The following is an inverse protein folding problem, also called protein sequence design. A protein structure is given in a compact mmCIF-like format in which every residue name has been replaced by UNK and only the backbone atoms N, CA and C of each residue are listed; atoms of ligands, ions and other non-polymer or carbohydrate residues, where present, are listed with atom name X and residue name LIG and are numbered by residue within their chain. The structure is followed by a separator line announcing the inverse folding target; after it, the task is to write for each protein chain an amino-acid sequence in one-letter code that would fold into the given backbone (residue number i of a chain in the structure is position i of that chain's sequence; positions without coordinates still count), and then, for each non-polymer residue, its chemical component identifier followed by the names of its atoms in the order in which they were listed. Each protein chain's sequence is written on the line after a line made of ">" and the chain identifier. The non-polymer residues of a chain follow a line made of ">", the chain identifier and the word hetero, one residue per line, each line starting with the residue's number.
data_IF_735664799797
#
_entry.id   IF_735664799797
#
_cell.length_a   1.000
_cell.length_b   1.000
_cell.length_c   1.000
_cell.angle_alpha   90.00
_cell.angle_beta   90.00
_cell.angle_gamma   90.00
#
_symmetry.space_group_name_H-M   'P 1'
#
loop_
_entity.id
_entity.type
_entity.pdbx_description
1 polymer ?
#
# COMPACT_ATOMS: atom_id res chain seq x y z
N UNK A 1 -1.17 12.60 9.68
CA UNK A 1 -0.52 11.20 10.65
C UNK A 1 -1.34 9.92 9.96
N UNK A 2 -2.81 10.03 10.02
CA UNK A 2 -3.54 8.56 9.95
C UNK A 2 -3.17 8.30 8.56
N UNK A 3 -3.26 8.47 7.45
CA UNK A 3 -2.88 8.02 5.82
C UNK A 3 -1.21 7.81 5.60
N UNK A 4 -0.33 8.46 5.95
CA UNK A 4 0.60 7.65 6.28
C UNK A 4 1.30 6.69 6.83
N UNK A 5 0.48 6.33 8.54
CA UNK A 5 0.40 5.23 9.22
C UNK A 5 -0.43 3.92 7.97
N UNK A 6 -1.62 4.72 7.40
CA UNK A 6 -2.54 3.25 6.50
C UNK A 6 -1.18 2.99 5.75
N UNK A 7 -0.55 3.85 4.80
CA UNK A 7 0.52 3.62 3.88
C UNK A 7 1.59 2.42 4.35
N UNK A 8 2.09 2.87 5.84
CA UNK A 8 3.11 2.31 5.95
C UNK A 8 2.87 0.55 6.41
N UNK A 9 1.65 0.85 6.95
CA UNK A 9 0.67 -0.71 7.63
C UNK A 9 0.35 -1.50 6.55
N UNK A 10 0.08 -1.20 4.66
CA UNK A 10 -0.29 -1.81 4.10
C UNK A 10 0.92 -2.28 3.29
N UNK A 11 2.50 -1.38 3.01
CA UNK A 11 3.59 -1.97 2.67
C UNK A 11 3.87 -2.78 3.77
N UNK A 12 4.38 -2.61 5.07
CA UNK A 12 4.45 -3.76 5.91
C UNK A 12 3.57 -5.14 6.35
N UNK A 13 2.08 -4.99 5.45
CA UNK A 13 1.50 -6.33 5.82
C UNK A 13 2.17 -7.16 4.18
N UNK A 14 2.04 -5.98 2.57
CA UNK A 14 1.99 -6.95 1.76
C UNK A 14 3.41 -7.14 1.37
N UNK A 15 4.62 -6.72 2.64
CA UNK A 15 5.72 -7.31 2.54
C UNK A 15 5.89 -8.43 3.30
N UNK A 16 5.52 -8.46 4.08
CA UNK A 16 5.35 -9.71 5.23
C UNK A 16 5.01 -10.94 4.79
N UNK A 17 3.54 -10.79 3.62
CA UNK A 17 3.18 -11.43 2.57
C UNK A 17 3.85 -12.43 2.06
N UNK A 18 4.95 -11.26 1.51
CA UNK A 18 5.68 -11.74 0.49
C UNK A 18 6.90 -12.73 0.99
N UNK A 19 7.40 -12.98 2.33
CA UNK A 19 7.97 -13.31 2.95
C UNK A 19 7.25 -14.60 3.66
N UNK A 20 6.02 -14.45 3.72
CA UNK A 20 5.66 -15.89 4.11
C UNK A 20 5.67 -15.37 5.73
N UNK A 21 5.56 -14.40 6.28
CA UNK A 21 5.65 -14.07 7.28
C UNK A 21 4.29 -13.46 8.04
N UNK A 22 3.43 -13.50 7.18
CA UNK A 22 1.81 -12.69 7.51
C UNK A 22 1.05 -13.27 8.56
N UNK A 23 1.32 -14.00 9.11
CA UNK A 23 0.50 -14.94 10.18
C UNK A 23 0.99 -14.63 11.42
N UNK A 24 2.69 -14.36 11.52
CA UNK A 24 3.63 -14.49 12.62
C UNK A 24 3.36 -12.82 12.68
N UNK A 25 3.44 -12.04 11.98
CA UNK A 25 3.64 -10.30 12.20
C UNK A 25 2.14 -10.02 13.00
N UNK A 26 1.24 -10.94 12.18
CA UNK A 26 -0.07 -10.21 12.75
C UNK A 26 -0.42 -10.81 14.48
N UNK A 27 0.26 -12.36 14.62
CA UNK A 27 0.50 -12.69 15.91
C UNK A 27 1.49 -11.91 17.22
N UNK A 28 2.12 -11.41 16.27
CA UNK A 28 3.22 -10.36 17.23
C UNK A 28 2.61 -8.87 17.81
N UNK A 29 1.38 -8.35 16.51
CA UNK A 29 1.25 -7.40 17.24
C UNK A 29 -0.27 -7.75 17.68
N UNK A 30 -0.62 -8.76 17.70
CA UNK A 30 -2.08 -9.16 18.14
C UNK A 30 -1.24 -9.13 19.85
N UNK A 31 -0.36 -9.69 19.90
CA UNK A 31 0.01 -9.93 21.37
C UNK A 31 0.87 -8.74 22.12
N UNK A 32 1.61 -7.76 21.19
CA UNK A 32 2.00 -6.40 21.66
C UNK A 32 1.05 -4.96 21.79
N UNK A 33 0.74 -5.17 20.24
CA UNK A 33 0.12 -3.75 19.97
C UNK A 33 -1.43 -4.30 18.94
N UNK A 34 -2.24 -4.42 20.02
CA UNK A 34 -3.88 -4.78 19.76
C UNK A 34 -4.62 -4.09 19.17
N UNK A 35 -4.49 -2.93 19.47
CA UNK A 35 -5.39 -1.55 19.21
C UNK A 35 -4.48 -1.36 17.33
N UNK A 36 -3.04 -1.27 17.25
CA UNK A 36 -2.25 -0.52 16.27
C UNK A 36 -2.67 -1.80 15.14
N UNK A 37 -2.93 -3.40 15.22
CA UNK A 37 -3.43 -4.40 14.29
C UNK A 37 -5.00 -4.27 13.95
N UNK A 38 -5.68 -3.64 14.99
CA UNK A 38 -7.39 -3.59 14.75
C UNK A 38 -7.27 -2.16 13.58
N UNK A 39 -6.52 -0.76 13.86
CA UNK A 39 -6.17 -0.25 13.57
C UNK A 39 -5.72 0.12 12.27
N UNK A 40 -4.80 -1.05 11.47
CA UNK A 40 -4.33 -1.44 10.03
C UNK A 40 -5.43 -1.70 9.59
N UNK A 41 -5.99 -3.02 9.99
CA UNK A 41 -7.10 -3.78 9.63
C UNK A 41 -7.92 -2.78 9.38
N UNK A 42 -8.44 -1.91 9.93
CA UNK A 42 -9.77 -1.11 9.60
C UNK A 42 -9.58 0.26 8.63
N UNK A 43 -8.19 0.20 8.57
CA UNK A 43 -8.06 1.09 7.59
C UNK A 43 -7.39 0.96 6.10
N UNK A 44 -6.40 0.28 6.29
CA UNK A 44 -6.17 -0.76 4.69
C UNK A 44 -6.99 -1.34 4.21
N UNK A 45 -8.13 -2.43 4.73
CA UNK A 45 -9.66 -2.81 4.17
C UNK A 45 -9.83 -1.91 3.22
N UNK A 46 -10.39 -1.04 3.72
CA UNK A 46 -11.38 0.38 3.55
C UNK A 46 -10.42 1.30 2.13
N UNK A 47 -9.39 0.91 2.45
CA UNK A 47 -8.17 1.75 1.10
C UNK A 47 -8.38 1.81 -0.13
N UNK A 48 -8.82 0.81 -0.75
CA UNK A 48 -8.58 0.51 -1.98
C UNK A 48 -9.55 1.20 -3.36
N UNK A 49 -10.43 1.34 -2.99
CA UNK A 49 -11.65 1.96 -4.08
C UNK A 49 -11.22 3.23 -3.71
N UNK A 50 -10.62 4.30 -2.70
CA UNK A 50 -10.12 5.65 -3.05
C UNK A 50 -8.54 5.79 -2.91
N UNK A 51 -8.06 4.64 -3.60
CA UNK A 51 -6.56 5.05 -3.02
C UNK A 51 -6.35 5.98 -4.00
N UNK A 52 -6.92 6.31 -5.05
CA UNK A 52 -6.06 7.46 -5.99
C UNK A 52 -6.76 8.62 -5.38
N UNK A 53 -7.56 9.08 -4.57
CA UNK A 53 -8.11 10.51 -4.21
C UNK A 53 -6.80 10.31 -2.31
N UNK A 54 -6.06 9.22 -1.87
CA UNK A 54 -5.25 8.95 -1.07
C UNK A 54 -3.57 9.55 -1.80
N UNK A 55 -3.46 9.13 -2.93
CA UNK A 55 -2.14 9.67 -3.37
C UNK A 55 -2.20 11.38 -3.78
N UNK A 56 -3.65 11.97 -3.89
CA UNK A 56 -3.51 13.51 -3.87
C UNK A 56 -3.60 13.60 -3.11
N UNK A 57 -3.82 13.48 -1.96
CA UNK A 57 -4.00 13.80 -0.68
C UNK A 57 -2.94 13.58 0.27
N UNK A 58 -2.34 12.30 0.01
CA UNK A 58 -0.69 12.48 0.57
C UNK A 58 0.26 14.03 -0.43
N UNK A 59 -0.12 13.89 -1.56
CA UNK A 59 0.89 14.77 -2.26
C UNK A 59 0.48 16.84 -1.80
N UNK A 60 -0.55 16.35 -1.08
CA UNK A 60 -0.87 17.88 -0.95
C UNK A 60 -0.39 17.99 0.69
N UNK A 61 -0.89 17.05 1.63
CA UNK A 61 -0.07 16.54 2.75
C UNK A 61 1.26 17.36 2.80
N UNK A 62 1.95 16.51 1.94
CA UNK A 62 3.91 16.71 1.54
C UNK A 62 4.13 18.23 1.47
N UNK A 63 3.24 18.66 -0.05
CA UNK A 63 3.74 19.96 -0.08
C UNK A 63 3.05 21.20 1.09
N UNK A 64 2.41 20.73 2.05
CA UNK A 64 2.01 21.29 2.94
C UNK A 64 3.16 21.64 4.42
N UNK A 65 3.52 20.32 4.61
CA UNK A 65 4.45 19.91 5.62
C UNK A 65 5.90 20.68 5.10
N UNK A 66 6.16 20.32 3.64
CA UNK A 66 7.33 21.51 3.24
C UNK A 66 7.36 22.84 3.07
N UNK A 67 6.55 23.36 2.78
CA UNK A 67 6.26 25.09 2.30
C UNK A 67 5.90 25.56 3.95
N UNK A 68 4.76 24.78 4.11
CA UNK A 68 4.53 25.67 5.79
C UNK A 68 4.90 25.51 7.09
N UNK A 69 5.66 24.14 7.03
CA UNK A 69 6.06 23.15 8.20
C UNK A 69 7.77 23.28 7.87
N UNK A 70 8.65 23.07 6.93
CA UNK A 70 9.70 23.86 6.80
C UNK A 70 10.21 22.33 6.43
N UNK A 71 9.99 21.26 6.87
CA UNK A 71 10.19 19.79 6.37
C UNK A 71 10.03 19.52 4.88
N UNK A 72 11.43 18.66 4.91
CA UNK A 72 12.19 17.92 3.30
C UNK A 72 10.71 16.82 3.14
N UNK A 73 10.32 17.16 1.59
CA UNK A 73 8.86 16.69 1.04
C UNK A 73 9.11 14.56 0.87
N UNK A 74 10.37 14.06 0.98
CA UNK A 74 10.72 12.76 0.85
C UNK A 74 9.31 11.37 1.64
N UNK A 75 9.09 12.11 3.43
CA UNK A 75 8.70 11.40 4.02
C UNK A 75 7.36 10.84 3.29
N UNK A 76 6.57 11.94 2.69
CA UNK A 76 5.03 11.41 2.24
C UNK A 76 5.38 11.48 0.77
N UNK A 77 6.18 11.27 0.22
CA UNK A 77 6.20 11.38 -1.12
C UNK A 77 6.53 9.25 -1.45
N UNK A 78 6.86 8.59 0.27
CA UNK A 78 7.05 7.36 -0.21
C UNK A 78 5.64 6.45 0.14
N UNK A 79 4.81 7.74 0.93
CA UNK A 79 3.25 6.82 1.23
C UNK A 79 2.61 7.10 -0.24
N UNK A 80 2.85 8.35 -0.38
CA UNK A 80 2.82 8.45 -1.87
C UNK A 80 2.72 7.05 -3.03
N UNK A 81 3.73 6.95 -3.09
CA UNK A 81 4.12 5.56 -3.38
C UNK A 81 3.54 4.88 -3.50
N UNK A 82 3.33 4.13 -2.38
CA UNK A 82 2.43 3.33 -1.68
C UNK A 82 0.54 3.42 -2.60
N UNK A 83 0.22 4.64 -2.66
CA UNK A 83 -1.30 4.47 -2.84
C UNK A 83 -1.36 4.35 -3.72
N UNK A 84 -0.21 4.97 -4.88
CA UNK A 84 -0.06 4.50 -6.37
C UNK A 84 0.01 3.23 -6.42
N UNK A 85 1.03 2.66 -5.97
CA UNK A 85 0.86 0.81 -5.79
C UNK A 85 -0.67 0.30 -5.68
N UNK A 86 -1.64 0.58 -4.87
CA UNK A 86 -2.70 0.24 -4.32
C UNK A 86 -3.52 0.84 -5.58
N UNK A 87 -3.46 2.03 -6.03
CA UNK A 87 -4.90 2.57 -7.45
C UNK A 87 -4.38 2.20 -8.69
N UNK A 88 -3.17 2.29 -8.89
CA UNK A 88 -2.29 2.03 -10.19
C UNK A 88 -2.32 0.72 -10.83
N UNK A 89 -1.29 0.21 -9.56
CA UNK A 89 -0.72 -0.75 -10.43
C UNK A 89 -1.23 -2.56 -9.13
N UNK A 90 -2.86 -2.40 -9.36
CA UNK A 90 -3.25 -3.75 -8.52
C UNK A 90 -4.51 -3.33 -8.64
N UNK A 91 -5.09 -4.86 -9.33
CA UNK A 91 -7.15 -4.96 -9.31
C UNK A 91 -7.76 -4.42 -7.82
N UNK A 92 -6.86 -4.20 -6.48
CA UNK A 92 -7.68 -3.39 -5.49
C UNK A 92 -8.04 -1.96 -6.27
N UNK A 93 -7.07 -1.39 -6.80
CA UNK A 93 -7.55 -0.42 -7.34
C UNK A 93 -8.82 -0.12 -8.36
N UNK A 94 -9.52 -1.08 -8.92
CA UNK A 94 -10.36 -0.97 -9.51
C UNK A 94 -11.63 -1.57 -8.75
N UNK A 95 -11.46 -1.58 -7.92
CA UNK A 95 -12.82 -2.03 -6.43
C UNK A 95 -13.53 -0.91 -6.44
N UNK A 96 -14.95 -1.20 -6.42
CA UNK A 96 -15.89 0.17 -6.46
C UNK A 96 -16.56 0.15 -5.13
N UNK A 97 -16.84 1.13 -3.96
CA UNK A 97 -17.48 0.68 -3.09
C UNK A 97 -19.50 0.46 -3.09
N UNK A 98 -18.90 -0.78 -2.26
CA UNK A 98 -20.67 -1.66 -2.43
C UNK A 98 -20.58 -2.57 -3.11
N UNK A 99 -19.43 -2.99 -3.92
CA UNK A 99 -19.43 -4.12 -4.60
C UNK A 99 -18.10 -4.77 -4.48
N UNK A 100 -17.45 -4.69 -3.78
CA UNK A 100 -15.92 -4.81 -3.39
C UNK A 100 -15.93 -6.49 -3.81
N UNK A 101 -14.97 -7.42 -4.16
CA UNK A 101 -14.54 -8.78 -3.92
C UNK A 101 -13.04 -9.01 -3.69
N UNK A 102 -12.23 -8.19 -3.69
CA UNK A 102 -10.80 -8.29 -3.58
C UNK A 102 -10.28 -7.49 -1.94
N UNK A 103 -9.25 -7.32 -1.21
CA UNK A 103 -8.93 -7.06 0.00
C UNK A 103 -10.05 -6.57 0.80
N UNK A 104 -10.72 -7.48 0.84
CA UNK A 104 -11.93 -7.29 2.33
C UNK A 104 -11.06 -7.92 3.64
N UNK A 105 -10.32 -8.53 3.73
CA UNK A 105 -9.67 -9.17 4.67
C UNK A 105 -8.07 -8.63 4.90
N UNK A 106 -7.37 -8.56 5.42
CA UNK A 106 -5.82 -7.90 5.54
C UNK A 106 -5.34 -8.67 4.73
N UNK A 107 -5.51 -10.40 4.84
CA UNK A 107 -4.95 -11.44 3.87
C UNK A 107 -5.31 -11.30 2.44
N UNK A 108 -6.39 -10.92 2.22
CA UNK A 108 -6.97 -11.01 0.56
C UNK A 108 -6.13 -9.81 0.57
N UNK A 109 -6.46 -8.18 1.10
CA UNK A 109 -5.79 -7.14 0.72
C UNK A 109 -3.45 -7.72 0.47
N UNK A 110 -3.25 -7.76 1.12
CA UNK A 110 -1.68 -8.70 1.36
C UNK A 110 -1.48 -9.45 0.25
N UNK A 111 -1.75 -10.30 0.12
CA UNK A 111 -1.50 -11.42 -1.45
C UNK A 111 -2.10 -10.79 -2.60
N UNK A 112 -3.14 -9.86 -2.44
CA UNK A 112 -3.53 -9.33 -4.05
C UNK A 112 -2.42 -8.43 -4.35
N UNK A 113 -2.17 -7.55 -3.37
CA UNK A 113 -1.08 -7.00 -4.00
C UNK A 113 0.22 -7.24 -3.66
N UNK A 114 1.07 -8.10 -2.95
CA UNK A 114 1.50 -8.90 -3.37
C UNK A 114 2.23 -9.34 -4.79
N UNK A 115 1.26 -10.14 -4.93
CA UNK A 115 0.93 -10.95 -6.57
C UNK A 115 1.13 -9.90 -7.40
N UNK A 116 -0.15 -9.14 -7.47
CA UNK A 116 0.16 -7.78 -8.83
C UNK A 116 1.42 -6.87 -8.98
N UNK A 117 2.10 -6.75 -7.20
CA UNK A 117 3.48 -6.09 -7.21
C UNK A 117 4.71 -7.18 -8.31
N UNK A 118 4.61 -8.43 -7.85
CA UNK A 118 5.69 -9.63 -8.40
C UNK A 118 5.51 -9.90 -9.70
N UNK A 119 3.96 -9.21 -10.29
CA UNK A 119 3.35 -9.80 -11.86
C UNK A 119 4.31 -8.51 -12.73
N UNK A 120 4.35 -7.04 -12.22
CA UNK A 120 4.37 -5.37 -12.55
C UNK A 120 6.53 -5.97 -12.28
N UNK A 121 6.81 -6.61 -11.31
CA UNK A 121 8.51 -6.85 -11.70
C UNK A 121 8.35 -7.63 -12.36
N UNK A 122 8.10 -8.71 -13.11
CA UNK A 122 8.41 -9.73 -13.91
C UNK A 122 8.59 -9.03 -15.42
N UNK A 123 7.21 -8.46 -15.37
CA UNK A 123 6.78 -7.76 -16.86
C UNK A 123 7.81 -6.61 -17.38
N UNK A 124 8.39 -6.09 -16.12
CA UNK A 124 9.44 -4.67 -16.67
C UNK A 124 10.74 -5.35 -16.96
N UNK A 125 11.10 -7.06 -16.33
CA UNK A 125 12.44 -6.97 -16.64
C UNK A 125 12.60 -7.51 -17.97
N UNK A 126 11.62 -8.36 -18.46
CA UNK A 126 11.23 -8.80 -19.74
C UNK A 126 11.22 -7.96 -20.85
N UNK A 127 10.76 -6.57 -20.29
CA UNK A 127 10.70 -5.75 -21.58
C UNK A 127 12.28 -4.71 -21.42
N UNK A 128 12.66 -4.77 -20.37
CA UNK A 128 14.45 -4.47 -20.52
C UNK A 128 15.63 -5.28 -21.43
N UNK A 129 15.06 -6.88 -21.04
CA UNK A 129 15.64 -7.60 -21.95
C UNK A 129 15.17 -7.72 -23.07
N UNK A 130 14.39 -7.05 -23.76
CA UNK A 130 14.15 -7.12 -25.33
C UNK A 130 14.55 -5.32 -25.56
N UNK A 131 14.78 -4.24 -24.64
CA UNK A 131 15.22 -3.15 -25.58
C UNK A 131 16.95 -2.93 -25.62
N UNK A 132 17.51 -4.27 -25.38
CA UNK A 132 19.21 -4.10 -25.66
C UNK A 132 19.12 -4.85 -26.92
N UNK A 133 18.55 -5.04 -27.25
CA UNK A 133 19.09 -6.49 -28.57
C UNK A 133 18.63 -5.58 -30.09
N UNK A 134 18.72 -3.72 -29.69
CA UNK A 134 18.95 -3.36 -30.81
C UNK A 134 19.84 -2.39 -31.19
#
# INVERSE_FOLDING_TARGET
>A
MFKGYIAVAAQVFTTAERLGLLDVLKDELRLRLPDHLRLAESGVVVTPPKAYRCVFEMEEIDRTHAEEGGFDPDLFQGAVGVFRDIAEDSVLGEEKIGSRVRGTTMEDFAATLASDLEHRAACRQTTQEKGDDH
#
